data_IF_321117733837
#
_entry.id   IF_321117733837
#
_cell.length_a   1.000
_cell.length_b   1.000
_cell.length_c   1.000
_cell.angle_alpha   90.00
_cell.angle_beta   90.00
_cell.angle_gamma   90.00
#
_symmetry.space_group_name_H-M   'P 1'
#
loop_
_entity.id
_entity.type
_entity.pdbx_description
1 polymer ?
#
# COMPACT_ATOMS: atom_id res chain seq x y z
N UNK A 1 13.00 7.18 4.89
CA UNK A 1 12.20 5.70 4.03
C UNK A 1 11.77 6.42 2.92
N UNK A 2 12.54 6.61 2.12
CA UNK A 2 12.21 6.73 0.44
C UNK A 2 11.97 5.99 -0.17
N UNK A 3 12.06 4.43 0.40
CA UNK A 3 11.50 3.12 -0.77
C UNK A 3 10.35 3.05 -0.91
N UNK A 4 9.49 3.10 0.45
CA UNK A 4 7.94 3.32 0.19
C UNK A 4 7.19 3.97 -0.83
N UNK A 5 7.86 5.30 -0.71
CA UNK A 5 7.20 6.38 -2.05
C UNK A 5 8.10 5.58 -3.59
N UNK A 6 8.98 4.91 -3.78
CA UNK A 6 9.47 4.22 -4.79
C UNK A 6 8.39 3.14 -5.71
N UNK A 7 7.89 2.44 -4.60
CA UNK A 7 6.89 1.72 -4.75
C UNK A 7 5.83 1.28 -5.07
N UNK A 8 5.06 2.88 -5.20
CA UNK A 8 3.77 3.40 -5.23
C UNK A 8 3.89 3.96 -6.14
N UNK A 9 2.64 4.08 -7.01
CA UNK A 9 1.63 4.58 -8.07
C UNK A 9 0.65 5.61 -7.36
N UNK A 10 0.32 6.68 -7.00
CA UNK A 10 -0.44 7.43 -6.20
C UNK A 10 -1.40 7.92 -7.81
N UNK A 11 -2.83 7.61 -7.84
CA UNK A 11 -3.58 8.41 -8.59
C UNK A 11 -4.68 9.18 -7.85
N UNK A 12 -4.89 10.61 -8.05
CA UNK A 12 -5.76 11.33 -8.02
C UNK A 12 -7.27 10.65 -8.06
N UNK A 13 -8.25 10.97 -7.01
CA UNK A 13 -9.49 10.57 -7.42
C UNK A 13 -9.77 11.22 -8.35
N UNK A 14 -10.61 11.28 -9.13
CA UNK A 14 -11.48 12.04 -9.94
C UNK A 14 -12.65 12.41 -9.19
N UNK A 15 -13.19 13.41 -9.39
CA UNK A 15 -14.48 14.41 -8.94
C UNK A 15 -15.70 13.74 -9.56
N UNK A 16 -16.05 12.56 -9.83
CA UNK A 16 -17.12 11.91 -10.03
C UNK A 16 -18.95 12.57 -9.19
N UNK A 17 -18.81 13.44 -8.67
CA UNK A 17 -20.37 13.46 -7.74
C UNK A 17 -20.03 15.26 -7.27
N UNK A 18 -21.08 15.68 -7.51
CA UNK A 18 -21.06 17.62 -7.45
C UNK A 18 -21.77 17.69 -6.04
N UNK A 19 -21.84 16.96 -5.30
CA UNK A 19 -21.65 17.33 -3.71
C UNK A 19 -20.31 16.77 -2.91
N UNK A 20 -19.36 16.54 -3.14
CA UNK A 20 -18.96 16.16 -2.38
C UNK A 20 -17.26 16.32 -1.81
N UNK A 21 -17.20 16.43 -0.72
CA UNK A 21 -15.96 17.07 0.29
C UNK A 21 -15.11 16.88 -0.80
N UNK A 22 -14.11 17.62 -0.91
CA UNK A 22 -12.94 18.11 -1.89
C UNK A 22 -12.18 17.14 -1.43
N UNK A 23 -11.98 15.82 -2.17
CA UNK A 23 -11.32 14.40 -1.79
C UNK A 23 -9.54 15.43 -1.98
N UNK A 24 -8.92 15.22 -0.89
CA UNK A 24 -7.36 15.88 -0.75
C UNK A 24 -6.56 15.33 -2.04
N UNK A 25 -5.58 16.29 -2.70
CA UNK A 25 -4.97 15.96 -3.42
C UNK A 25 -3.73 15.82 -2.91
N UNK A 26 -3.58 14.12 -2.31
CA UNK A 26 -2.20 13.92 -1.93
C UNK A 26 -0.92 13.53 -2.47
N UNK A 27 -0.73 13.93 -3.79
CA UNK A 27 0.04 13.94 -4.71
C UNK A 27 1.18 14.10 -4.73
N UNK A 28 1.32 14.69 -3.53
CA UNK A 28 2.83 15.68 -3.27
C UNK A 28 3.54 14.65 -1.79
N UNK A 29 3.28 13.53 -1.31
CA UNK A 29 3.58 12.75 -0.37
C UNK A 29 4.57 11.65 -0.99
N UNK A 30 3.82 11.34 -2.56
CA UNK A 30 4.27 10.11 -3.33
C UNK A 30 5.59 10.98 -4.26
N UNK A 31 5.79 9.52 -4.56
CA UNK A 31 7.15 9.98 -5.54
C UNK A 31 6.76 10.37 -7.19
N UNK A 32 7.13 10.97 -8.30
CA UNK A 32 6.59 11.10 -9.38
C UNK A 32 6.78 9.86 -10.06
N UNK A 33 7.78 8.95 -10.07
CA UNK A 33 8.09 7.84 -10.21
C UNK A 33 7.41 6.81 -9.77
N UNK A 34 5.67 6.00 -10.55
CA UNK A 34 5.09 4.90 -10.34
C UNK A 34 5.55 3.73 -10.14
N UNK A 35 5.48 3.20 -8.93
CA UNK A 35 5.96 1.76 -8.43
C UNK A 35 4.55 0.95 -8.44
N UNK A 36 4.56 -0.52 -8.43
CA UNK A 36 3.42 -1.59 -8.56
C UNK A 36 2.27 -1.39 -7.79
N UNK A 37 2.20 -0.73 -6.76
CA UNK A 37 1.80 -0.60 -5.61
C UNK A 37 0.53 0.43 -6.21
N UNK A 38 -1.14 0.53 -6.35
CA UNK A 38 -1.57 1.23 -6.73
C UNK A 38 -2.44 2.28 -5.42
N UNK A 39 -2.41 3.27 -5.35
CA UNK A 39 -3.02 3.79 -4.48
C UNK A 39 -3.91 5.32 -4.47
N UNK A 40 -5.35 5.27 -4.14
CA UNK A 40 -5.92 6.42 -4.34
C UNK A 40 -6.90 6.44 -3.58
N UNK A 41 -8.24 7.34 -3.50
CA UNK A 41 -9.26 7.15 -2.70
C UNK A 41 -10.19 6.55 -3.28
N UNK A 42 -11.53 6.50 -2.35
CA UNK A 42 -12.70 5.58 -2.67
C UNK A 42 -13.62 6.14 -3.54
N UNK A 43 -13.76 5.88 -5.05
CA UNK A 43 -14.57 7.00 -5.85
C UNK A 43 -16.00 7.53 -5.09
N UNK A 44 -16.30 7.25 -4.19
CA UNK A 44 -17.56 7.16 -3.45
C UNK A 44 -17.32 7.32 -2.05
N UNK A 45 -16.65 8.20 -1.69
CA UNK A 45 -16.93 8.30 0.26
C UNK A 45 -18.26 8.31 0.79
N UNK A 46 -18.45 7.80 2.21
CA UNK A 46 -19.10 7.35 2.42
C UNK A 46 -19.79 8.85 3.17
N UNK A 47 -21.41 9.36 3.17
CA UNK A 47 -21.94 10.39 3.15
C UNK A 47 -21.69 10.96 5.07
N UNK A 48 -21.63 9.78 5.46
CA UNK A 48 -21.19 9.52 7.03
C UNK A 48 -19.51 10.53 7.57
N UNK A 49 -18.62 10.33 6.78
CA UNK A 49 -17.32 10.94 6.37
C UNK A 49 -17.23 12.11 6.30
N UNK A 50 -18.11 12.89 5.93
CA UNK A 50 -18.81 14.29 5.99
C UNK A 50 -18.54 14.58 7.05
N UNK A 51 -19.94 14.40 7.44
CA UNK A 51 -20.49 15.24 8.70
C UNK A 51 -19.46 14.51 9.53
N UNK A 52 -18.92 13.84 9.69
CA UNK A 52 -17.85 13.04 11.10
C UNK A 52 -16.68 14.05 10.37
N UNK A 53 -16.04 14.23 9.18
CA UNK A 53 -15.29 15.33 9.14
C UNK A 53 -15.34 16.57 9.47
N UNK A 54 -16.40 17.27 9.24
CA UNK A 54 -17.14 18.99 9.91
C UNK A 54 -16.95 18.69 11.13
N UNK A 55 -17.82 17.73 11.81
CA UNK A 55 -17.64 18.36 13.55
C UNK A 55 -16.52 17.70 14.52
N UNK A 56 -15.19 17.05 14.06
CA UNK A 56 -13.79 17.15 14.29
C UNK A 56 -13.47 18.63 13.95
N UNK A 57 -13.73 19.58 12.65
CA UNK A 57 -13.21 20.33 12.87
C UNK A 57 -13.90 21.94 13.56
N UNK A 58 -14.62 21.07 14.09
CA UNK A 58 -15.60 22.17 15.00
C UNK A 58 -15.45 21.92 16.27
N UNK A 59 -14.63 20.49 16.67
CA UNK A 59 -14.07 20.36 17.88
C UNK A 59 -12.78 20.73 18.09
N UNK A 60 -12.13 21.49 16.91
CA UNK A 60 -10.56 22.13 16.95
C UNK A 60 -9.57 21.26 16.36
N UNK A 61 -10.06 20.18 15.80
CA UNK A 61 -8.99 19.15 15.16
C UNK A 61 -9.02 20.09 13.49
N UNK A 62 -7.31 20.02 13.02
CA UNK A 62 -6.76 20.55 11.79
C UNK A 62 -7.57 19.81 10.93
N UNK A 63 -7.96 20.00 9.62
CA UNK A 63 -7.71 19.14 8.29
C UNK A 63 -6.20 19.18 7.76
N UNK A 64 -6.00 17.86 8.18
CA UNK A 64 -4.73 17.44 7.91
C UNK A 64 -4.87 17.17 6.30
N UNK A 65 -3.52 17.81 6.03
CA UNK A 65 -3.22 18.08 4.37
C UNK A 65 -2.72 16.08 3.83
N UNK A 66 -2.54 15.63 4.58
CA UNK A 66 -1.70 14.70 4.38
C UNK A 66 -2.00 13.59 5.69
N UNK A 67 -2.23 12.22 5.58
CA UNK A 67 -1.39 11.02 6.51
C UNK A 67 -0.78 10.37 6.01
N UNK A 68 -0.22 10.57 4.51
CA UNK A 68 1.08 9.68 3.94
C UNK A 68 3.06 10.17 4.04
N UNK A 69 2.85 11.82 4.74
CA UNK A 69 3.89 12.46 5.23
C UNK A 69 4.49 12.33 6.42
N UNK A 70 4.21 11.23 7.33
CA UNK A 70 4.92 11.05 8.59
C UNK A 70 3.91 11.86 9.53
N UNK A 71 2.57 12.78 9.67
CA UNK A 71 2.19 13.16 10.51
C UNK A 71 0.59 12.55 9.97
N UNK A 72 -0.17 12.49 11.38
CA UNK A 72 -1.15 11.80 11.52
C UNK A 72 -2.15 13.13 11.78
N UNK A 73 -1.87 14.07 12.50
CA UNK A 73 -2.82 15.04 13.12
C UNK A 73 -3.70 15.41 12.33
N UNK A 74 -5.32 15.87 13.46
CA UNK A 74 -5.95 16.15 12.12
C UNK A 74 -6.75 15.44 11.72
N UNK A 75 -7.99 15.94 10.84
CA UNK A 75 -9.18 14.90 10.50
C UNK A 75 -9.10 15.20 8.77
N UNK A 76 -9.18 13.91 8.00
CA UNK A 76 -8.97 13.73 6.51
C UNK A 76 -9.52 12.63 5.93
N UNK A 77 -9.84 12.38 4.86
CA UNK A 77 -10.06 11.07 4.36
C UNK A 77 -8.37 9.81 4.45
N UNK A 78 -8.54 8.71 4.67
CA UNK A 78 -7.85 8.06 4.17
C UNK A 78 -7.32 7.43 2.59
N UNK A 79 -5.98 6.90 2.14
CA UNK A 79 -5.88 6.68 1.08
C UNK A 79 -6.01 5.05 0.85
N UNK A 80 -6.34 4.74 0.30
CA UNK A 80 -6.33 3.14 0.06
C UNK A 80 -6.14 2.47 -1.07
N UNK A 81 -5.54 1.25 -0.78
CA UNK A 81 -4.28 0.64 -2.13
C UNK A 81 -5.58 0.13 -2.93
N UNK A 82 -6.06 0.95 -3.93
CA UNK A 82 -6.88 0.66 -4.92
C UNK A 82 -6.64 0.93 -6.05
N UNK A 83 -7.30 0.15 -7.40
CA UNK A 83 -6.61 0.86 -8.82
C UNK A 83 -7.86 1.41 -9.24
N UNK A 84 -7.99 3.01 -9.59
CA UNK A 84 -8.75 3.48 -9.86
C UNK A 84 -9.03 3.30 -11.37
N UNK A 85 -7.83 2.50 -12.14
CA UNK A 85 -8.36 2.64 -13.37
C UNK A 85 -9.00 1.26 -13.91
N UNK A 86 -8.50 0.39 -12.70
CA UNK A 86 -9.42 -1.20 -13.16
C UNK A 86 -10.60 -1.34 -12.32
N UNK A 87 -11.64 -0.47 -12.01
CA UNK A 87 -12.87 -0.49 -11.49
C UNK A 87 -12.70 -0.64 -9.74
N UNK A 88 -11.93 0.17 -9.42
CA UNK A 88 -11.45 0.63 -7.72
C UNK A 88 -11.22 -1.48 -7.37
N UNK A 89 -10.93 -1.86 -7.69
CA UNK A 89 -10.24 -3.40 -7.66
C UNK A 89 -8.74 -3.06 -6.77
N UNK A 90 -8.92 -3.47 -5.33
CA UNK A 90 -7.97 -3.95 -4.35
C UNK A 90 -6.25 -4.14 -5.54
N UNK A 91 -5.29 -3.05 -4.73
CA UNK A 91 -4.10 -3.49 -5.10
C UNK A 91 -3.16 -3.89 -4.27
N UNK A 92 -2.35 -4.61 -4.52
CA UNK A 92 -2.04 -5.83 -3.43
C UNK A 92 -0.37 -6.37 -3.80
N UNK A 93 -0.01 -7.30 -3.18
CA UNK A 93 1.38 -7.85 -3.88
C UNK A 93 1.42 -8.71 -4.97
N UNK A 94 0.47 -9.12 -5.54
CA UNK A 94 -0.15 -9.28 -7.08
C UNK A 94 0.48 -8.56 -7.52
N UNK A 95 0.29 -7.02 -7.57
CA UNK A 95 1.17 -6.44 -9.19
C UNK A 95 2.39 -5.67 -8.66
N UNK A 96 3.22 -6.64 -7.31
CA UNK A 96 4.47 -6.19 -7.32
C UNK A 96 4.94 -7.46 -8.28
N UNK A 97 4.64 -8.61 -7.62
CA UNK A 97 4.74 -9.71 -8.86
C UNK A 97 4.19 -9.43 -10.17
N UNK A 98 3.52 -9.08 -10.41
CA UNK A 98 2.98 -9.12 -11.90
C UNK A 98 4.21 -8.18 -12.86
N UNK A 99 4.74 -7.05 -12.26
CA UNK A 99 5.41 -6.42 -12.84
C UNK A 99 7.00 -6.89 -12.72
N UNK A 100 7.44 -8.27 -12.34
CA UNK A 100 8.03 -9.01 -12.35
C UNK A 100 8.62 -10.13 -12.43
N UNK A 101 7.43 -10.61 -13.00
CA UNK A 101 6.89 -12.07 -12.96
C UNK A 101 7.52 -12.32 -14.16
N UNK A 102 8.22 -11.92 -15.26
CA UNK A 102 8.70 -12.43 -16.69
C UNK A 102 9.94 -12.34 -16.17
N UNK A 103 10.51 -12.12 -14.95
CA UNK A 103 12.56 -12.32 -14.71
C UNK A 103 12.52 -13.62 -14.45
N UNK A 104 13.42 -14.03 -15.87
CA UNK A 104 14.54 -15.61 -15.32
C UNK A 104 14.56 -15.72 -14.10
N UNK A 105 15.05 -15.13 -13.54
CA UNK A 105 15.87 -15.36 -12.03
C UNK A 105 15.44 -15.35 -11.02
N UNK A 106 13.26 -14.72 -10.98
CA UNK A 106 12.45 -15.07 -10.26
C UNK A 106 11.86 -16.29 -10.42
N UNK A 107 12.09 -17.02 -9.37
CA UNK A 107 11.33 -18.45 -9.05
C UNK A 107 10.20 -18.30 -8.07
N UNK A 108 8.69 -18.39 -8.38
CA UNK A 108 8.03 -18.54 -7.01
C UNK A 108 7.29 -19.94 -7.14
N UNK A 109 7.54 -20.39 -5.70
CA UNK A 109 6.99 -21.82 -5.71
C UNK A 109 5.60 -21.34 -4.55
N UNK A 110 4.63 -22.02 -5.05
CA UNK A 110 2.82 -21.78 -4.54
C UNK A 110 2.72 -23.00 -4.10
N UNK A 111 2.28 -23.31 -2.96
CA UNK A 111 1.12 -24.30 -2.05
C UNK A 111 2.39 -25.02 -1.26
N UNK A 112 4.00 -24.34 -1.17
CA UNK A 112 4.81 -24.54 -0.43
C UNK A 112 5.11 -24.25 0.77
N UNK A 113 4.32 -24.63 1.96
CA UNK A 113 4.79 -23.98 3.33
C UNK A 113 6.02 -23.98 3.57
N UNK A 114 6.92 -23.42 3.79
CA UNK A 114 8.33 -23.05 4.56
C UNK A 114 8.28 -23.51 5.97
N UNK A 115 9.03 -24.16 6.37
CA UNK A 115 8.58 -24.80 7.91
C UNK A 115 9.67 -24.63 8.78
N UNK A 116 10.89 -24.73 8.09
CA UNK A 116 11.86 -24.64 9.21
C UNK A 116 13.08 -23.82 8.14
N UNK A 117 13.63 -23.09 9.01
CA UNK A 117 14.94 -22.14 8.43
C UNK A 117 16.47 -23.13 8.59
N UNK A 118 16.95 -23.37 7.77
CA UNK A 118 18.09 -24.41 7.97
C UNK A 118 19.34 -23.29 8.12
N UNK A 119 20.49 -23.72 9.15
CA UNK A 119 21.44 -23.32 10.02
C UNK A 119 22.62 -23.99 9.57
N UNK A 120 23.52 -23.52 9.17
CA UNK A 120 25.06 -24.08 9.09
C UNK A 120 25.57 -23.64 10.56
N UNK A 121 26.12 -24.32 11.37
CA UNK A 121 26.31 -24.27 12.64
C UNK A 121 28.07 -24.29 12.57
N UNK A 122 28.83 -24.10 11.28
CA UNK A 122 30.28 -24.21 11.60
C UNK A 122 30.73 -22.97 11.64
N UNK A 123 29.94 -22.03 11.83
CA UNK A 123 30.27 -20.38 12.07
C UNK A 123 29.34 -20.26 13.13
N UNK A 124 30.07 -19.04 14.23
CA UNK A 124 29.47 -18.61 15.24
C UNK A 124 29.63 -16.91 14.73
N UNK A 125 28.37 -16.04 14.82
CA UNK A 125 26.45 -16.55 14.52
C UNK A 125 26.60 -17.73 12.84
N UNK A 126 25.62 -18.96 14.00
CA UNK A 126 25.24 -19.84 12.22
C UNK A 126 24.18 -19.04 11.19
N UNK A 127 24.87 -19.39 10.46
CA UNK A 127 24.55 -18.90 8.86
C UNK A 127 23.37 -19.76 8.51
N UNK A 128 22.11 -18.73 8.30
CA UNK A 128 20.85 -19.59 7.06
C UNK A 128 21.77 -20.01 5.62
N UNK A 129 20.95 -20.76 6.03
CA UNK A 129 21.74 -22.04 4.16
C UNK A 129 20.32 -22.17 3.25
N UNK A 130 19.43 -21.74 3.72
CA UNK A 130 18.30 -22.97 2.97
C UNK A 130 17.21 -22.62 3.78
N UNK A 131 15.56 -23.03 3.19
CA UNK A 131 14.63 -23.17 3.98
C UNK A 131 13.62 -24.46 3.76
N UNK A 132 13.47 -25.71 4.86
CA UNK A 132 12.99 -26.46 4.19
C UNK A 132 11.18 -26.47 4.67
N UNK A 133 10.70 -27.10 3.14
CA UNK A 133 9.57 -26.83 3.14
C UNK A 133 8.67 -28.08 3.05
N UNK A 134 7.19 -27.84 3.64
CA UNK A 134 6.60 -29.16 4.40
C UNK A 134 6.36 -30.63 3.15
N UNK A 135 6.71 -30.23 2.16
CA UNK A 135 6.74 -31.56 1.26
C UNK A 135 8.54 -32.51 1.69
N UNK A 136 9.23 -31.61 2.32
CA UNK A 136 10.53 -32.50 2.75
C UNK A 136 12.04 -31.22 1.67
N UNK A 137 11.33 -30.56 0.48
CA UNK A 137 12.02 -30.27 -0.29
C UNK A 137 13.44 -28.94 0.50
N UNK A 138 14.12 -29.15 -0.02
CA UNK A 138 15.29 -28.13 0.50
C UNK A 138 15.39 -27.04 -0.25
#
# INVERSE_FOLDING_TARGET
FNDFKRGITYTKADARHNDVVPIPDDSASFAPAGGALKVSYPREPAKFSLSMAASMVELGYPRSPSFNKGTLDGVQYAATTVDPANNGIRSTSRDFYAAVSGRVNLKVYTHQAAIQVVFDKSTSPPRAIGVRTVDGSL
#
